data_IF_100759586381
#
_entry.id   IF_100759586381
#
_cell.length_a   1.000
_cell.length_b   1.000
_cell.length_c   1.000
_cell.angle_alpha   90.00
_cell.angle_beta   90.00
_cell.angle_gamma   90.00
#
_symmetry.space_group_name_H-M   'P 1'
#
loop_
_entity.id
_entity.type
_entity.pdbx_description
1 polymer ?
#
# COMPACT_ATOMS: atom_id res chain seq x y z
N UNK A 1 -6.17 2.18 -1.70
CA UNK A 1 -7.67 1.94 -2.07
C UNK A 1 -7.54 1.65 -3.79
N UNK A 2 -8.74 1.39 -3.87
CA UNK A 2 -9.06 1.60 -5.66
C UNK A 2 -8.09 2.66 -6.50
N UNK A 3 -8.10 3.13 -6.10
CA UNK A 3 -7.98 4.89 -6.57
C UNK A 3 -5.97 4.67 -7.03
N UNK A 4 -5.32 3.49 -6.39
CA UNK A 4 -3.97 3.02 -6.79
C UNK A 4 -4.30 2.12 -8.55
N UNK A 5 -5.14 1.04 -8.63
CA UNK A 5 -5.37 0.37 -9.87
C UNK A 5 -6.38 0.88 -10.47
N UNK A 6 -6.80 1.63 -10.45
CA UNK A 6 -8.05 2.87 -11.72
C UNK A 6 -7.00 3.80 -11.80
N UNK A 7 -5.95 4.10 -11.11
CA UNK A 7 -5.07 5.68 -11.62
C UNK A 7 -4.53 5.45 -13.10
N UNK A 8 -4.98 6.09 -14.13
CA UNK A 8 -4.71 5.91 -15.62
C UNK A 8 -3.76 6.59 -15.94
N UNK A 9 -3.19 6.52 -17.19
CA UNK A 9 -2.31 7.05 -17.90
C UNK A 9 -2.98 7.74 -18.88
N UNK A 10 -2.30 8.81 -19.70
CA UNK A 10 -2.68 9.72 -20.73
C UNK A 10 -3.93 8.79 -21.77
N UNK A 11 -2.96 7.88 -22.53
CA UNK A 11 -3.87 6.80 -22.99
C UNK A 11 -5.21 5.98 -22.57
N UNK A 12 -5.78 6.66 -21.37
CA UNK A 12 -6.40 5.67 -20.38
C UNK A 12 -6.36 4.02 -20.03
N UNK A 13 -5.37 4.14 -19.77
CA UNK A 13 -4.98 2.34 -19.64
C UNK A 13 -5.04 2.59 -18.00
N UNK A 14 -5.82 1.73 -17.24
CA UNK A 14 -5.42 1.39 -15.95
C UNK A 14 -4.16 1.23 -15.62
N UNK A 15 -3.79 1.45 -14.30
CA UNK A 15 -2.50 1.12 -13.43
C UNK A 15 -2.19 -0.51 -13.35
N UNK A 16 -4.00 -1.13 -13.09
CA UNK A 16 -4.03 -2.41 -12.74
C UNK A 16 -2.97 -3.51 -11.55
N UNK A 17 -4.09 -4.30 -11.09
CA UNK A 17 -3.74 -4.90 -10.07
C UNK A 17 -2.13 -6.04 -10.86
N UNK A 18 -2.01 -6.51 -11.55
CA UNK A 18 -1.23 -6.82 -12.00
C UNK A 18 0.56 -6.66 -12.16
N UNK A 19 0.36 -5.28 -12.47
CA UNK A 19 1.24 -4.09 -12.45
C UNK A 19 1.95 -3.90 -10.39
N UNK A 20 1.02 -3.61 -10.20
CA UNK A 20 1.50 -3.91 -8.02
C UNK A 20 1.58 -4.75 -7.66
N UNK A 21 1.22 -5.82 -8.14
CA UNK A 21 1.81 -7.21 -7.23
C UNK A 21 3.58 -7.58 -8.22
N UNK A 22 3.47 -6.80 -9.64
CA UNK A 22 4.47 -7.20 -10.05
C UNK A 22 5.54 -6.29 -9.08
N UNK A 23 5.61 -4.70 -8.90
CA UNK A 23 6.04 -4.37 -7.97
C UNK A 23 6.36 -4.35 -7.01
N UNK A 24 5.39 -5.23 -5.87
CA UNK A 24 5.85 -5.25 -4.45
C UNK A 24 6.48 -6.56 -4.40
N UNK A 25 6.16 -7.67 -5.55
CA UNK A 25 7.50 -8.57 -5.69
C UNK A 25 8.69 -8.47 -5.39
N UNK A 26 9.08 -6.75 -6.33
CA UNK A 26 10.32 -7.08 -7.43
C UNK A 26 11.01 -6.00 -5.69
N UNK A 27 10.17 -5.77 -4.70
CA UNK A 27 10.55 -4.90 -3.29
C UNK A 27 10.86 -5.32 -1.96
N UNK A 28 11.70 -7.15 -2.59
CA UNK A 28 12.06 -7.89 -1.54
C UNK A 28 13.02 -6.93 -0.38
N UNK A 29 12.35 -7.09 0.60
CA UNK A 29 13.23 -6.78 1.87
C UNK A 29 13.42 -4.79 2.02
N UNK A 30 12.59 -4.49 1.34
CA UNK A 30 11.95 -2.53 1.75
C UNK A 30 11.13 -2.87 2.96
N UNK A 31 11.71 -2.13 3.71
CA UNK A 31 10.43 -1.46 5.17
C UNK A 31 9.00 -0.98 4.65
N UNK A 32 8.22 -1.39 5.08
CA UNK A 32 6.82 -0.60 5.06
C UNK A 32 6.88 1.01 4.20
N UNK A 33 7.53 2.16 4.90
CA UNK A 33 7.92 3.15 4.28
C UNK A 33 8.17 3.34 2.92
N UNK A 34 9.29 2.11 2.78
CA UNK A 34 10.04 2.22 1.17
C UNK A 34 8.89 1.67 0.31
N UNK A 35 8.19 0.98 0.73
CA UNK A 35 6.96 -0.10 -0.02
C UNK A 35 5.99 1.10 -0.48
N UNK A 36 5.65 2.05 0.71
CA UNK A 36 4.65 3.03 0.13
C UNK A 36 5.06 3.88 -0.75
N UNK A 37 6.97 4.29 -0.55
CA UNK A 37 6.93 5.56 -1.19
C UNK A 37 7.38 4.87 -2.55
N UNK A 38 7.38 3.58 -2.92
CA UNK A 38 7.41 2.82 -3.90
C UNK A 38 6.53 2.87 -4.91
N UNK A 39 5.55 2.37 -4.62
CA UNK A 39 4.53 2.22 -5.05
C UNK A 39 3.93 3.78 -5.58
N UNK A 40 4.02 4.63 -4.44
CA UNK A 40 4.14 6.64 -4.96
C UNK A 40 4.45 6.54 -6.20
N UNK A 41 5.55 6.59 -6.23
CA UNK A 41 6.73 6.47 -6.98
C UNK A 41 6.15 5.81 -8.75
N UNK A 42 5.87 4.90 -8.69
CA UNK A 42 5.17 3.99 -9.90
C UNK A 42 3.93 4.75 -10.28
N UNK A 43 2.90 4.67 -9.63
CA UNK A 43 1.71 5.46 -9.69
C UNK A 43 2.03 7.09 -10.35
N UNK A 44 2.63 7.14 -9.64
CA UNK A 44 3.15 8.96 -10.43
C UNK A 44 4.04 8.55 -12.07
N UNK A 45 4.52 7.95 -12.00
CA UNK A 45 5.44 7.43 -13.42
C UNK A 45 4.21 7.38 -14.12
N UNK A 46 3.47 6.11 -13.60
CA UNK A 46 2.19 5.41 -14.99
C UNK A 46 1.22 6.98 -15.01
N UNK A 47 0.65 7.58 -14.72
CA UNK A 47 -0.10 8.71 -14.66
C UNK A 47 0.69 9.66 -15.36
N UNK A 48 1.70 9.95 -15.39
CA UNK A 48 2.52 10.78 -15.74
C UNK A 48 1.94 12.92 -15.80
N UNK A 49 1.36 13.21 -17.69
CA UNK A 49 0.59 13.81 -16.84
C UNK A 49 -1.01 14.01 -17.05
N UNK A 50 -1.34 12.79 -16.62
CA UNK A 50 -2.87 12.86 -16.80
C UNK A 50 -3.27 12.99 -15.61
N UNK A 51 -4.99 13.66 -15.62
CA UNK A 51 -5.39 14.07 -14.40
C UNK A 51 -5.42 13.35 -12.86
N UNK A 52 -4.96 13.16 -12.16
CA UNK A 52 -5.36 12.31 -11.06
C UNK A 52 -6.93 12.28 -11.12
N UNK A 53 -8.10 11.26 -11.02
CA UNK A 53 -8.99 11.14 -11.16
C UNK A 53 -9.94 10.52 -9.94
N UNK A 54 -8.95 10.03 -8.96
CA UNK A 54 -9.31 9.67 -7.83
C UNK A 54 -8.34 9.97 -6.12
N UNK A 55 -8.47 9.71 -5.37
CA UNK A 55 -7.18 9.68 -4.47
C UNK A 55 -7.05 8.29 -3.62
N UNK A 56 -5.46 8.52 -4.08
CA UNK A 56 -4.36 7.39 -3.75
C UNK A 56 -4.47 7.41 -2.24
N UNK A 57 -4.67 6.10 -1.42
CA UNK A 57 -4.18 5.60 0.02
C UNK A 57 -3.43 4.66 -0.29
N UNK A 58 -2.47 4.53 0.58
CA UNK A 58 -1.43 3.18 0.95
C UNK A 58 -1.35 3.02 1.89
N UNK A 59 -1.35 1.98 2.36
CA UNK A 59 -1.21 1.55 3.60
C UNK A 59 -0.16 -0.12 3.97
N UNK A 60 0.90 0.14 4.40
CA UNK A 60 1.73 -1.20 4.50
C UNK A 60 1.65 -1.45 5.90
N UNK A 61 2.48 -2.73 6.19
CA UNK A 61 2.19 -3.16 7.75
C UNK A 61 3.70 -4.50 7.40
N UNK A 62 4.68 -3.98 8.26
CA UNK A 62 5.62 -4.97 8.55
C UNK A 62 5.19 -5.89 9.87
N UNK A 63 4.91 -6.84 10.22
CA UNK A 63 4.86 -7.99 11.23
C UNK A 63 6.28 -8.19 11.42
N UNK A 64 7.15 -7.93 12.71
CA UNK A 64 8.14 -8.11 13.52
C UNK A 64 7.75 -8.67 14.83
N UNK A 65 7.26 -10.38 14.69
CA UNK A 65 6.39 -11.03 15.57
C UNK A 65 8.05 -12.05 16.02
N UNK A 66 7.86 -12.48 16.95
CA UNK A 66 8.95 -13.49 17.37
C UNK A 66 8.45 -15.10 16.62
N UNK A 67 9.77 -16.10 15.98
CA UNK A 67 8.67 -16.94 15.76
C UNK A 67 8.57 -17.80 16.50
N UNK A 68 9.41 -17.82 17.91
CA UNK A 68 9.79 -18.75 18.93
C UNK A 68 7.95 -18.87 19.59
N UNK A 69 6.76 -17.80 19.68
CA UNK A 69 5.77 -17.62 20.24
C UNK A 69 4.48 -18.69 19.32
N UNK A 70 3.79 -19.29 20.29
CA UNK A 70 2.90 -19.97 19.81
C UNK A 70 1.77 -18.76 19.12
N UNK A 71 1.41 -19.43 17.73
CA UNK A 71 0.76 -18.48 16.92
C UNK A 71 -0.47 -18.11 17.41
N UNK A 72 -0.72 -16.89 17.49
CA UNK A 72 -2.09 -16.55 17.91
C UNK A 72 -2.44 -15.83 16.32
N UNK A 73 -3.72 -15.85 16.06
CA UNK A 73 -4.78 -15.12 15.39
C UNK A 73 -4.92 -13.57 15.95
N UNK A 74 -4.71 -12.52 15.22
CA UNK A 74 -4.92 -11.54 15.30
C UNK A 74 -5.89 -10.77 14.42
N UNK A 75 -7.10 -10.56 14.69
CA UNK A 75 -8.27 -9.79 13.25
C UNK A 75 -8.41 -8.44 13.71
N UNK A 76 -7.60 -7.52 13.08
CA UNK A 76 -7.81 -6.12 13.09
C UNK A 76 -8.57 -5.29 11.88
N UNK A 77 -10.02 -5.08 12.41
CA UNK A 77 -10.41 -4.15 11.37
C UNK A 77 -9.73 -2.76 11.68
N UNK A 78 -9.34 -2.44 10.57
CA UNK A 78 -8.97 -0.69 10.48
C UNK A 78 -9.79 -0.18 8.82
N UNK A 79 -10.60 1.05 9.46
CA UNK A 79 -10.90 1.85 8.67
C UNK A 79 -9.58 2.81 7.60
N UNK A 80 -9.75 2.92 6.65
CA UNK A 80 -8.53 3.79 5.78
C UNK A 80 -8.59 5.10 6.45
N UNK A 81 -8.84 5.52 7.57
CA UNK A 81 -8.96 7.00 7.62
C UNK A 81 -7.18 7.11 8.83
N UNK A 82 -7.17 8.55 8.81
CA UNK A 82 -5.51 8.52 9.07
C UNK A 82 -5.89 9.20 11.05
N UNK A 83 -7.04 9.23 11.78
CA UNK A 83 -7.49 9.30 12.59
C UNK A 83 -7.92 7.60 13.43
N UNK A 84 -7.83 6.87 12.73
CA UNK A 84 -8.63 5.77 12.74
C UNK A 84 -6.68 4.68 12.85
N UNK A 85 -6.10 4.61 12.05
CA UNK A 85 -4.65 4.62 12.48
C UNK A 85 -3.52 4.40 12.98
N UNK A 86 -3.19 5.53 13.95
CA UNK A 86 -2.47 5.86 15.07
C UNK A 86 -2.78 5.09 15.66
N UNK A 87 -4.36 5.24 16.90
CA UNK A 87 -4.13 4.77 17.91
C UNK A 87 -4.06 2.97 17.96
N UNK A 88 -4.09 2.23 16.33
CA UNK A 88 -4.12 1.06 15.65
C UNK A 88 -3.00 0.67 16.14
N UNK A 89 -1.54 1.26 16.19
CA UNK A 89 -0.73 1.35 15.94
C UNK A 89 0.16 1.43 17.34
N UNK A 90 -0.64 2.16 18.10
CA UNK A 90 -0.39 2.16 19.72
C UNK A 90 -0.32 0.65 20.69
N UNK A 91 -2.17 -0.30 19.85
CA UNK A 91 -1.96 -1.67 20.00
C UNK A 91 -0.95 -2.44 19.94
N UNK A 92 -0.40 -2.27 18.97
CA UNK A 92 0.25 -3.31 18.33
C UNK A 92 2.16 -2.95 18.80
N UNK A 93 2.20 -2.13 18.97
CA UNK A 93 3.58 -2.15 19.82
C UNK A 93 4.00 -2.60 20.93
#
# INVERSE_FOLDING_TARGET
>A
TDGVTEAMDPARTPYGDERLLALVAGTDGAGPKELVETIFADVDEHTGSADRFDDVTVLALEFRGDPSVERSTVEIALANRADEIRPMLDRLA
#
